data_IF_160043463245
#
_entry.id   IF_160043463245
#
_cell.length_a   1.000
_cell.length_b   1.000
_cell.length_c   1.000
_cell.angle_alpha   90.00
_cell.angle_beta   90.00
_cell.angle_gamma   90.00
#
_symmetry.space_group_name_H-M   'P 1'
#
loop_
_entity.id
_entity.type
_entity.pdbx_description
1 polymer ?
#
# COMPACT_ATOMS: atom_id res chain seq x y z
N UNK A 1 -0.88 22.69 10.56
CA UNK A 1 -1.17 22.63 9.03
C UNK A 1 -2.12 23.95 8.47
N UNK A 2 -2.04 24.78 7.83
CA UNK A 2 -3.27 25.79 7.32
C UNK A 2 -4.57 24.35 6.33
N UNK A 3 -5.60 25.04 7.11
CA UNK A 3 -6.60 24.30 6.42
C UNK A 3 -7.19 23.95 4.90
N UNK A 4 -6.89 24.35 4.49
CA UNK A 4 -6.75 24.23 3.06
C UNK A 4 -5.72 23.13 2.59
N UNK A 5 -4.30 23.61 2.68
CA UNK A 5 -3.20 22.53 2.67
C UNK A 5 -3.36 20.78 2.88
N UNK A 6 -4.46 20.95 4.38
CA UNK A 6 -4.93 19.84 4.81
C UNK A 6 -5.65 18.86 4.01
N UNK A 7 -6.20 19.58 3.39
CA UNK A 7 -7.86 19.22 2.85
C UNK A 7 -6.67 18.72 1.27
N UNK A 8 -6.17 19.46 0.57
CA UNK A 8 -5.51 19.43 -1.06
C UNK A 8 -4.47 17.51 -0.77
N UNK A 9 -3.91 17.67 0.33
CA UNK A 9 -3.33 16.55 0.73
C UNK A 9 -3.98 15.52 0.69
N UNK A 10 -5.71 15.31 1.54
CA UNK A 10 -6.55 14.70 1.77
C UNK A 10 -7.13 13.92 0.57
N UNK A 11 -7.25 15.00 -0.60
CA UNK A 11 -8.20 15.02 -2.05
C UNK A 11 -7.37 14.05 -2.48
N UNK A 12 -5.98 14.85 -2.75
CA UNK A 12 -4.78 13.79 -3.85
C UNK A 12 -4.94 12.31 -3.04
N UNK A 13 -5.40 11.70 -1.59
CA UNK A 13 -5.16 10.23 -1.37
C UNK A 13 -6.30 10.13 -1.04
N UNK A 14 -7.19 10.63 -1.52
CA UNK A 14 -8.36 9.78 -1.79
C UNK A 14 -8.73 9.93 -3.14
N UNK A 15 -8.54 10.63 -4.19
CA UNK A 15 -8.75 10.01 -5.58
C UNK A 15 -7.31 9.81 -6.62
N UNK A 16 -6.28 9.82 -6.35
CA UNK A 16 -5.26 9.34 -6.62
C UNK A 16 -5.05 7.77 -6.96
N UNK A 17 -5.70 7.32 -6.23
CA UNK A 17 -4.98 5.65 -5.75
C UNK A 17 -6.51 4.99 -6.42
N UNK A 18 -8.15 5.69 -6.39
CA UNK A 18 -9.05 5.23 -6.50
C UNK A 18 -8.65 5.36 -8.56
N UNK A 19 -8.26 6.58 -9.07
CA UNK A 19 -8.06 6.57 -10.43
C UNK A 19 -6.60 5.64 -10.98
N UNK A 20 -5.84 5.46 -10.19
CA UNK A 20 -4.57 4.63 -10.54
C UNK A 20 -5.28 3.07 -11.16
N UNK A 21 -6.35 2.18 -10.02
CA UNK A 21 -6.78 0.78 -9.94
C UNK A 21 -8.01 1.25 -11.27
N UNK A 22 -8.49 2.31 -11.25
CA UNK A 22 -9.71 2.52 -12.16
C UNK A 22 -9.07 2.48 -13.98
N UNK A 23 -8.20 3.43 -13.86
CA UNK A 23 -7.32 3.32 -15.25
C UNK A 23 -6.87 2.41 -15.94
N UNK A 24 -6.64 1.73 -14.80
CA UNK A 24 -5.65 0.45 -15.44
C UNK A 24 -6.98 -1.38 -15.67
N UNK A 25 -7.51 -1.07 -14.90
CA UNK A 25 -8.94 -1.98 -15.35
C UNK A 25 -9.84 -1.47 -16.17
N UNK A 26 -9.71 -0.38 -17.10
CA UNK A 26 -10.83 -0.17 -17.82
C UNK A 26 -9.10 0.18 -18.93
N UNK A 27 -8.18 -0.03 -19.34
CA UNK A 27 -6.77 0.52 -19.95
C UNK A 27 -6.70 -0.87 -20.62
N UNK A 28 -6.81 -1.80 -19.44
CA UNK A 28 -6.08 -3.33 -19.58
C UNK A 28 -7.06 -4.34 -20.63
N UNK A 29 -8.54 -3.67 -20.69
CA UNK A 29 -9.49 -4.14 -21.98
C UNK A 29 -9.71 -3.49 -22.77
N UNK A 30 -9.70 -2.28 -23.05
CA UNK A 30 -9.50 -1.67 -24.05
C UNK A 30 -8.15 -1.21 -25.06
N UNK A 31 -7.07 -1.20 -24.34
CA UNK A 31 -5.90 -1.20 -24.74
C UNK A 31 -4.63 -2.20 -24.16
N UNK A 32 -4.79 -3.05 -24.63
CA UNK A 32 -4.33 -4.39 -23.65
C UNK A 32 -2.63 -4.20 -24.03
N UNK A 33 -2.29 -5.11 -22.91
CA UNK A 33 -0.57 -4.67 -23.25
C UNK A 33 -0.33 -5.82 -23.97
N UNK A 34 0.34 -5.15 -25.47
CA UNK A 34 0.88 -5.92 -26.34
C UNK A 34 2.19 -7.08 -26.26
N UNK A 35 2.16 -7.28 -24.82
CA UNK A 35 3.26 -8.51 -24.36
C UNK A 35 2.06 -9.56 -23.69
N UNK A 36 0.48 -9.14 -23.13
CA UNK A 36 -0.43 -9.99 -22.63
C UNK A 36 -0.49 -11.00 -23.36
N UNK A 37 -0.18 -11.51 -24.71
CA UNK A 37 -0.77 -12.43 -25.43
C UNK A 37 -2.70 -11.74 -26.15
N UNK A 38 -2.79 -10.74 -26.21
CA UNK A 38 -4.18 -10.34 -26.52
C UNK A 38 -4.68 -9.66 -24.98
N UNK A 39 -6.45 -8.93 -25.36
CA UNK A 39 -6.95 -8.45 -24.91
C UNK A 39 -7.57 -9.49 -23.19
N UNK A 40 -7.46 -9.05 -22.08
CA UNK A 40 -8.04 -9.32 -21.38
C UNK A 40 -9.55 -9.20 -20.72
N UNK A 41 -10.00 -9.91 -20.62
CA UNK A 41 -11.76 -9.80 -20.46
C UNK A 41 -11.32 -9.10 -18.83
N UNK A 42 -12.65 -8.32 -18.61
CA UNK A 42 -12.85 -8.03 -17.56
C UNK A 42 -12.56 -8.45 -16.09
N UNK A 43 -13.21 -9.50 -15.89
CA UNK A 43 -12.63 -10.27 -15.27
C UNK A 43 -11.49 -10.56 -14.91
N UNK A 44 -10.80 -11.16 -15.65
CA UNK A 44 -9.82 -11.31 -15.91
C UNK A 44 -8.48 -10.53 -15.26
N UNK A 45 -8.55 -9.10 -15.96
CA UNK A 45 -8.09 -7.72 -15.20
C UNK A 45 -8.60 -7.45 -13.63
N UNK A 46 -9.35 -7.93 -13.16
CA UNK A 46 -9.71 -7.54 -11.60
C UNK A 46 -9.04 -8.55 -10.79
N UNK A 47 -8.80 -10.14 -11.94
CA UNK A 47 -8.24 -11.62 -11.12
C UNK A 47 -6.54 -10.81 -11.03
N UNK A 48 -5.72 -10.23 -11.92
CA UNK A 48 -4.61 -9.93 -12.26
C UNK A 48 -4.62 -8.50 -11.72
N UNK A 49 -5.32 -7.80 -10.84
CA UNK A 49 -5.37 -6.88 -9.98
C UNK A 49 -4.79 -7.21 -8.69
N UNK A 50 -6.27 -8.07 -8.44
CA UNK A 50 -6.28 -8.67 -6.82
C UNK A 50 -5.21 -8.94 -6.37
N UNK A 51 -4.65 -9.53 -7.28
CA UNK A 51 -3.30 -10.83 -6.78
C UNK A 51 -2.02 -9.99 -6.00
N UNK A 52 -1.75 -8.17 -6.48
CA UNK A 52 -0.85 -7.08 -6.20
C UNK A 52 -1.05 -6.87 -4.61
N UNK A 53 -0.31 -7.00 -4.04
CA UNK A 53 -0.56 -6.26 -2.11
C UNK A 53 -0.50 -4.49 -3.04
N UNK A 54 0.17 -4.10 -3.78
CA UNK A 54 0.47 -2.66 -4.10
C UNK A 54 -1.21 -2.20 -4.47
N UNK A 55 -2.74 -3.05 -4.90
CA UNK A 55 -3.36 -2.80 -5.53
C UNK A 55 -3.71 -2.92 -3.56
N UNK A 56 -4.33 -3.72 -2.72
CA UNK A 56 -4.53 -3.84 -1.65
C UNK A 56 -4.06 -2.44 -0.74
N UNK A 57 -2.95 -1.91 -1.17
CA UNK A 57 -2.82 -0.72 -0.09
C UNK A 57 -3.36 0.38 -0.79
N UNK A 58 -3.10 0.33 -2.36
CA UNK A 58 -4.00 1.82 -2.61
C UNK A 58 -5.22 1.76 -2.17
N UNK A 59 -6.48 0.81 -2.40
CA UNK A 59 -7.46 0.57 -1.94
C UNK A 59 -7.57 1.19 -0.50
N UNK A 60 -7.15 0.44 0.39
CA UNK A 60 -7.01 0.89 1.69
C UNK A 60 -6.63 2.23 1.69
N UNK A 61 -5.60 2.92 1.14
CA UNK A 61 -5.21 4.00 1.32
C UNK A 61 -6.32 5.37 0.76
N UNK A 62 -6.93 4.93 -0.03
CA UNK A 62 -8.43 5.62 -0.75
C UNK A 62 -9.31 5.61 0.47
N UNK A 63 -9.82 4.24 0.36
CA UNK A 63 -10.56 4.43 1.68
C UNK A 63 -10.47 5.01 2.86
N UNK A 64 -8.81 5.24 3.61
CA UNK A 64 -8.82 5.91 4.43
C UNK A 64 -8.57 7.89 3.94
N UNK A 65 -8.47 8.17 3.08
CA UNK A 65 -8.27 9.37 2.73
C UNK A 65 -9.68 10.15 1.85
N UNK A 66 -10.84 9.34 1.69
CA UNK A 66 -12.27 9.67 1.64
C UNK A 66 -12.55 9.37 2.66
N UNK A 67 -12.39 8.93 3.85
CA UNK A 67 -13.14 8.74 5.50
C UNK A 67 -12.11 10.09 6.18
N UNK A 68 -11.35 10.34 6.02
CA UNK A 68 -10.73 11.21 5.96
C UNK A 68 -10.65 13.04 5.62
N UNK A 69 -10.97 13.14 4.33
CA UNK A 69 -11.76 14.07 4.18
C UNK A 69 -13.47 14.47 4.39
N UNK A 70 -14.29 12.96 4.30
CA UNK A 70 -15.51 13.46 4.95
C UNK A 70 -15.53 13.83 6.46
N UNK A 71 -14.57 13.13 7.43
CA UNK A 71 -14.31 13.66 8.76
C UNK A 71 -13.66 15.40 8.93
N UNK A 72 -12.68 15.96 8.02
CA UNK A 72 -12.78 17.31 7.36
C UNK A 72 -13.92 18.16 7.76
N UNK A 73 -15.06 17.86 7.04
CA UNK A 73 -16.46 18.58 7.24
C UNK A 73 -17.03 18.29 7.87
N UNK A 74 -17.17 17.02 9.21
CA UNK A 74 -17.63 16.48 10.29
C UNK A 74 -17.63 17.24 11.49
N UNK A 75 -18.33 17.59 12.21
CA UNK A 75 -18.51 18.09 13.52
C UNK A 75 -17.40 16.78 14.36
N UNK A 76 -16.62 16.98 14.98
CA UNK A 76 -15.69 15.91 16.43
C UNK A 76 -16.71 15.20 16.84
N UNK A 77 -17.57 14.85 17.33
CA UNK A 77 -18.26 14.00 17.81
C UNK A 77 -19.15 13.34 16.97
N UNK A 78 -19.05 13.60 15.64
CA UNK A 78 -19.32 12.62 14.69
C UNK A 78 -18.35 12.18 13.47
N UNK A 79 -17.01 12.21 14.00
CA UNK A 79 -16.05 11.68 13.27
C UNK A 79 -16.00 10.30 13.46
N UNK A 80 -15.29 9.81 12.17
CA UNK A 80 -15.21 8.08 12.11
C UNK A 80 -14.03 7.86 13.08
N UNK A 81 -14.08 7.01 13.61
CA UNK A 81 -12.54 7.13 14.59
C UNK A 81 -11.59 6.39 13.91
N UNK A 82 -12.21 4.97 13.17
CA UNK A 82 -10.55 4.62 12.54
C UNK A 82 -10.11 5.57 11.54
N UNK A 83 -10.26 6.38 11.00
CA UNK A 83 -9.58 7.64 9.88
C UNK A 83 -8.63 8.53 10.92
N UNK A 84 -9.63 9.06 12.23
CA UNK A 84 -8.32 10.02 12.83
C UNK A 84 -7.52 9.30 13.78
N UNK A 85 -7.47 7.70 13.86
CA UNK A 85 -6.62 7.07 14.46
C UNK A 85 -5.27 7.26 14.49
N UNK A 86 -4.22 7.22 15.04
CA UNK A 86 -2.74 8.05 14.62
C UNK A 86 -2.41 6.47 14.28
N UNK A 87 -2.58 5.31 14.65
CA UNK A 87 -2.04 3.65 14.21
C UNK A 87 -2.46 3.62 12.97
N UNK A 88 -3.35 3.76 12.40
CA UNK A 88 -4.18 3.28 10.98
C UNK A 88 -3.46 4.49 10.03
N UNK A 89 -3.66 5.83 10.68
CA UNK A 89 -1.93 6.59 9.19
C UNK A 89 -0.88 6.19 9.24
N UNK A 90 -0.20 5.99 10.54
CA UNK A 90 1.20 5.27 10.67
C UNK A 90 1.04 3.79 9.97
N UNK A 91 -0.23 3.19 9.93
CA UNK A 91 -0.29 2.12 8.87
C UNK A 91 -0.04 1.96 7.61
N UNK A 92 -1.18 2.61 6.87
CA UNK A 92 -1.12 3.56 6.14
C UNK A 92 0.38 4.21 5.18
N UNK A 93 0.90 4.92 5.77
CA UNK A 93 2.45 5.33 5.75
C UNK A 93 3.24 4.48 5.71
N UNK A 94 3.25 3.12 6.55
CA UNK A 94 4.78 1.95 6.36
C UNK A 94 3.95 1.24 4.84
N UNK A 95 2.62 0.75 5.02
CA UNK A 95 2.12 0.68 3.65
C UNK A 95 2.72 0.93 2.01
N UNK A 96 2.58 2.38 1.99
CA UNK A 96 3.33 3.08 1.30
C UNK A 96 4.64 3.20 1.07
N UNK A 97 5.30 3.10 2.13
CA UNK A 97 6.80 3.11 2.35
C UNK A 97 7.32 1.40 1.67
N UNK A 98 6.92 0.59 2.25
CA UNK A 98 6.87 -0.72 1.77
C UNK A 98 7.07 -0.25 0.08
N UNK A 99 6.09 -0.63 -0.67
CA UNK A 99 5.46 -0.15 -1.92
C UNK A 99 6.28 0.53 -2.50
N UNK A 100 7.00 1.53 -2.20
CA UNK A 100 7.45 2.33 -2.21
C UNK A 100 8.37 1.71 -2.89
N UNK A 101 9.43 0.93 -1.72
CA UNK A 101 11.08 0.95 -1.43
C UNK A 101 10.61 -0.88 -2.48
N UNK A 102 9.88 -1.75 -2.28
CA UNK A 102 9.57 -3.26 -2.87
C UNK A 102 10.05 -2.37 -4.73
N UNK A 103 9.31 -1.17 -4.78
CA UNK A 103 8.92 -1.03 -6.47
C UNK A 103 9.81 -0.09 -6.88
N UNK A 104 10.60 0.35 -6.10
CA UNK A 104 11.85 1.38 -6.60
C UNK A 104 12.95 0.05 -6.85
N UNK A 105 13.24 -0.85 -5.52
CA UNK A 105 14.42 -1.85 -5.94
C UNK A 105 14.45 -3.01 -6.96
N UNK A 106 13.14 -2.96 -7.46
CA UNK A 106 12.88 -4.25 -8.37
C UNK A 106 13.31 -3.35 -9.56
N UNK A 107 13.22 -1.91 -9.61
CA UNK A 107 13.07 -0.92 -11.06
C UNK A 107 14.50 -0.62 -11.30
N UNK A 108 15.83 -0.61 -10.05
CA UNK A 108 17.14 -0.90 -10.53
C UNK A 108 17.52 -1.93 -10.62
N UNK A 109 16.87 -3.27 -9.65
CA UNK A 109 17.65 -4.23 -9.82
C UNK A 109 17.05 -5.42 -11.13
N UNK A 110 16.14 -5.06 -11.40
CA UNK A 110 15.77 -5.73 -12.68
C UNK A 110 14.45 -4.76 -13.61
N UNK A 111 14.99 -3.98 -13.96
CA UNK A 111 14.32 -2.87 -15.13
C UNK A 111 13.07 -3.27 -15.71
N UNK A 112 13.73 -4.90 -16.52
CA UNK A 112 13.14 -5.49 -17.47
C UNK A 112 11.57 -6.24 -17.12
N UNK A 113 11.62 -6.99 -15.98
CA UNK A 113 11.40 -7.54 -14.97
C UNK A 113 9.67 -6.60 -14.18
N UNK A 114 9.73 -5.10 -14.38
CA UNK A 114 8.42 -4.44 -14.34
C UNK A 114 7.37 -5.13 -14.68
N UNK A 115 6.42 -5.28 -13.95
CA UNK A 115 4.93 -5.16 -14.51
C UNK A 115 4.57 -3.81 -14.08
N UNK A 116 4.38 -3.03 -15.80
CA UNK A 116 3.74 -1.97 -15.38
C UNK A 116 4.26 -0.61 -16.51
N UNK A 117 5.74 -1.12 -16.79
CA UNK A 117 6.03 -0.34 -18.04
C UNK A 117 6.01 -0.17 -19.17
N UNK A 118 4.84 -0.58 -19.65
CA UNK A 118 4.88 -1.48 -20.97
C UNK A 118 3.87 -0.48 -21.84
N UNK A 119 3.09 0.01 -21.93
CA UNK A 119 1.72 0.94 -21.75
C UNK A 119 1.66 2.33 -21.01
N UNK A 120 1.26 3.33 -21.86
CA UNK A 120 1.56 4.80 -21.08
C UNK A 120 0.51 4.62 -19.96
N UNK A 121 -0.65 4.07 -19.81
CA UNK A 121 -1.37 4.40 -18.37
C UNK A 121 -1.00 3.55 -17.06
N UNK A 122 0.55 2.26 -17.55
CA UNK A 122 0.38 1.70 -16.77
C UNK A 122 1.84 2.13 -16.19
N UNK A 123 2.25 3.00 -16.79
CA UNK A 123 3.84 4.01 -16.40
C UNK A 123 3.06 5.37 -15.83
N UNK A 124 1.68 5.58 -16.24
CA UNK A 124 1.33 7.08 -15.28
C UNK A 124 0.89 6.66 -14.15
N UNK A 125 0.26 5.05 -14.07
CA UNK A 125 0.11 4.67 -12.82
C UNK A 125 0.76 4.27 -12.24
N UNK A 126 1.90 3.42 -12.26
CA UNK A 126 3.20 3.15 -11.86
C UNK A 126 3.81 4.16 -10.88
N UNK A 127 3.89 5.39 -11.51
CA UNK A 127 4.35 6.51 -11.38
C UNK A 127 3.66 7.36 -10.11
N UNK A 128 2.04 7.38 -10.57
CA UNK A 128 1.50 8.04 -9.00
C UNK A 128 1.37 7.09 -8.28
N UNK A 129 1.36 6.22 -8.24
CA UNK A 129 1.05 4.91 -7.09
C UNK A 129 2.16 4.38 -6.31
N UNK A 130 3.15 4.51 -7.08
CA UNK A 130 4.46 3.95 -6.26
C UNK A 130 5.78 5.05 -5.92
N UNK A 131 5.71 6.08 -6.64
CA UNK A 131 6.47 7.04 -6.00
C UNK A 131 5.84 8.71 -5.68
N UNK A 132 4.92 9.08 -6.66
CA UNK A 132 4.21 10.06 -6.16
C UNK A 132 3.19 10.34 -4.98
N UNK A 133 2.39 9.48 -4.50
CA UNK A 133 1.45 8.47 -3.82
C UNK A 133 2.39 8.56 -2.45
N UNK A 134 3.41 8.05 -2.21
CA UNK A 134 3.95 7.83 -1.14
C UNK A 134 4.51 8.73 -0.03
N UNK A 135 5.21 9.56 -1.01
CA UNK A 135 5.72 10.77 -1.06
C UNK A 135 4.66 12.10 -0.03
N UNK A 136 3.22 12.19 -1.09
CA UNK A 136 2.60 12.94 -0.35
C UNK A 136 1.94 12.68 0.86
N UNK A 137 1.67 11.14 1.19
CA UNK A 137 1.18 10.16 2.34
C UNK A 137 2.18 10.47 3.59
N UNK A 138 3.43 10.45 3.57
CA UNK A 138 4.89 10.54 4.05
C UNK A 138 4.35 12.69 4.78
N UNK A 139 4.89 13.24 3.73
CA UNK A 139 4.59 14.62 3.55
C UNK A 139 3.35 14.55 4.83
N UNK A 140 2.34 14.25 4.44
CA UNK A 140 0.82 14.31 5.14
C UNK A 140 1.23 13.95 6.48
N UNK A 141 1.77 12.95 6.28
CA UNK A 141 1.94 12.15 7.76
C UNK A 141 3.01 12.83 8.86
N UNK A 142 4.14 13.74 8.47
CA UNK A 142 5.20 14.82 8.80
C UNK A 142 4.74 15.82 8.98
N UNK A 143 3.57 16.63 8.51
CA UNK A 143 3.51 17.63 8.44
C UNK A 143 1.88 18.14 9.55
N UNK A 144 1.68 17.09 9.58
CA UNK A 144 -0.10 17.14 10.83
C UNK A 144 0.46 16.87 12.09
N UNK A 145 -0.05 17.67 12.96
CA UNK A 145 -0.37 17.31 14.39
C UNK A 145 -0.68 15.81 14.98
N UNK A 146 -0.27 15.38 16.06
CA UNK A 146 -0.05 13.68 16.42
C UNK A 146 -0.63 13.69 17.81
N UNK A 147 -1.90 13.19 17.74
CA UNK A 147 -2.50 13.27 18.93
C UNK A 147 -2.08 11.89 20.02
N UNK A 148 -1.49 11.43 19.46
CA UNK A 148 -1.04 9.88 20.11
C UNK A 148 -0.21 9.89 21.17
N UNK A 149 -0.32 9.74 22.54
CA UNK A 149 0.77 9.60 23.58
C UNK A 149 1.70 8.99 24.08
N UNK A 150 1.49 7.71 23.15
CA UNK A 150 2.05 6.60 23.33
C UNK A 150 3.59 6.64 23.13
N UNK A 151 4.46 6.02 23.96
CA UNK A 151 6.37 5.77 23.17
C UNK A 151 6.14 4.84 22.43
N UNK A 152 7.30 5.02 21.91
CA UNK A 152 8.09 3.87 20.73
C UNK A 152 7.73 2.81 21.11
N UNK A 153 8.04 2.45 22.57
CA UNK A 153 8.16 0.99 23.12
C UNK A 153 6.42 0.55 23.37
N UNK A 154 5.98 1.61 23.90
CA UNK A 154 4.33 1.07 23.50
C UNK A 154 3.44 0.60 22.67
N UNK A 155 3.92 1.54 21.97
CA UNK A 155 3.08 1.30 20.43
C UNK A 155 3.71 -0.10 19.78
N UNK A 156 5.22 -0.52 19.71
CA UNK A 156 5.58 -2.02 19.15
C UNK A 156 5.16 -2.95 20.19
N UNK A 157 4.75 -2.77 21.45
CA UNK A 157 4.17 -3.64 22.17
C UNK A 157 2.43 -3.67 21.78
N UNK A 158 1.87 -2.56 21.50
CA UNK A 158 0.15 -2.57 22.15
C UNK A 158 -0.31 -2.46 20.17
N UNK A 159 0.09 -2.09 19.53
CA UNK A 159 -0.42 -1.34 18.33
C UNK A 159 0.60 -1.71 16.74
N UNK A 160 1.64 -1.92 17.02
CA UNK A 160 2.01 -2.07 15.83
C UNK A 160 2.11 -3.77 14.79
N UNK A 161 2.01 -4.63 15.70
CA UNK A 161 1.28 -5.93 15.32
C UNK A 161 -0.01 -5.77 14.75
N UNK A 162 -1.26 -4.76 14.74
CA UNK A 162 -2.47 -4.66 14.15
C UNK A 162 -2.09 -4.42 13.01
N UNK A 163 -0.99 -3.35 12.41
CA UNK A 163 -0.61 -3.23 11.53
C UNK A 163 0.42 -4.42 10.56
N UNK A 164 0.18 -5.80 11.04
CA UNK A 164 0.66 -6.58 10.14
C UNK A 164 -0.65 -7.75 9.76
N UNK A 165 -2.36 -7.18 10.04
CA UNK A 165 -3.37 -8.04 10.14
C UNK A 165 -3.52 -8.00 8.30
N UNK A 166 -3.12 -6.92 7.44
CA UNK A 166 -3.47 -7.07 5.93
C UNK A 166 -2.59 -7.82 5.35
N UNK A 167 -1.41 -7.47 5.77
CA UNK A 167 -0.20 -8.29 5.11
C UNK A 167 -0.38 -9.88 5.27
N UNK A 168 -0.47 -10.01 6.75
CA UNK A 168 -1.43 -11.69 6.95
C UNK A 168 -2.28 -11.86 6.29
N UNK A 169 -3.46 -11.28 5.98
CA UNK A 169 -4.59 -11.42 5.37
C UNK A 169 -4.56 -11.58 3.63
N UNK A 170 -3.24 -10.94 3.15
CA UNK A 170 -3.18 -10.78 1.69
C UNK A 170 -2.36 -11.90 1.88
N UNK A 171 -1.41 -12.67 2.66
CA UNK A 171 -0.45 -13.96 2.01
C UNK A 171 -1.14 -15.20 2.02
N UNK A 172 -2.35 -15.27 3.16
CA UNK A 172 -3.53 -15.80 3.42
C UNK A 172 -4.23 -16.17 1.76
N UNK A 173 -4.73 -14.87 1.58
CA UNK A 173 -5.47 -15.27 0.01
C UNK A 173 -4.65 -15.47 -1.07
N UNK A 174 -3.45 -15.04 -1.15
CA UNK A 174 -2.83 -15.27 -2.20
C UNK A 174 -1.72 -17.14 -2.52
N UNK A 175 -1.85 -17.46 -0.99
CA UNK A 175 -1.41 -19.14 -0.70
C UNK A 175 -2.57 -19.85 -1.37
N UNK A 176 -4.17 -19.47 -0.20
CA UNK A 176 -5.02 -20.38 -0.87
C UNK A 176 -5.45 -20.34 -2.45
N UNK A 177 -5.67 -18.89 -2.92
CA UNK A 177 -5.81 -18.78 -4.39
C UNK A 177 -4.71 -20.08 -5.09
N UNK A 178 -3.54 -19.70 -4.64
CA UNK A 178 -2.27 -20.17 -5.71
C UNK A 178 -2.42 -21.87 -5.92
N UNK A 179 -2.55 -22.34 -4.38
CA UNK A 179 -2.89 -23.81 -4.34
C UNK A 179 -4.14 -24.49 -4.68
N UNK A 180 -5.50 -23.77 -4.96
CA UNK A 180 -6.26 -23.71 -5.63
C UNK A 180 -5.97 -23.95 -7.26
N UNK A 181 -5.39 -23.64 -7.86
CA UNK A 181 -5.16 -23.36 -9.29
C UNK A 181 -4.21 -24.39 -10.01
N UNK A 182 -2.83 -24.41 -8.46
CA UNK A 182 -2.06 -25.54 -8.94
C UNK A 182 -2.56 -26.62 -8.53
N UNK A 183 -3.95 -26.72 -8.02
CA UNK A 183 -4.39 -28.21 -7.58
C UNK A 183 -5.20 -28.73 -8.50
N UNK A 184 -6.01 -27.45 -9.06
CA UNK A 184 -7.29 -27.98 -9.86
C UNK A 184 -7.37 -27.50 -11.25
N UNK A 185 -6.17 -27.01 -11.70
CA UNK A 185 -5.87 -26.53 -13.03
C UNK A 185 -4.70 -27.35 -13.90
N UNK A 186 -4.66 -27.57 -14.64
CA UNK A 186 -3.69 -27.72 -15.52
C UNK A 186 -2.30 -26.62 -15.77
N UNK A 187 -1.42 -27.27 -15.74
CA UNK A 187 0.16 -25.68 -15.79
C UNK A 187 -0.28 -25.36 -17.17
N UNK A 188 -0.71 -25.67 -18.02
CA UNK A 188 -0.79 -24.88 -19.32
C UNK A 188 -1.83 -23.62 -19.28
N UNK A 189 -2.75 -23.82 -18.34
CA UNK A 189 -3.97 -22.95 -17.82
C UNK A 189 -3.64 -22.17 -16.61
N UNK A 190 -2.94 -22.18 -16.00
CA UNK A 190 -2.41 -21.61 -15.02
C UNK A 190 -2.43 -19.78 -15.35
N UNK A 191 -3.60 -19.16 -14.52
CA UNK A 191 -3.81 -18.11 -14.57
C UNK A 191 -3.26 -17.41 -13.69
N UNK A 192 -1.51 -16.81 -13.81
CA UNK A 192 -0.55 -16.50 -12.96
C UNK A 192 -1.21 -17.28 -11.46
N UNK A 193 -0.30 -18.16 -10.60
CA UNK A 193 -0.81 -18.45 -9.89
C UNK A 193 -0.78 -17.45 -8.55
N UNK A 194 0.99 -17.31 -8.27
CA UNK A 194 1.37 -16.36 -7.54
C UNK A 194 2.00 -14.93 -8.11
N UNK A 195 1.63 -13.72 -7.74
CA UNK A 195 2.03 -12.37 -8.09
C UNK A 195 3.34 -12.51 -7.99
N UNK A 196 4.33 -13.38 -7.70
CA UNK A 196 6.10 -12.93 -7.44
C UNK A 196 6.73 -14.28 -7.41
N UNK A 197 7.52 -14.48 -8.74
CA UNK A 197 7.99 -15.79 -8.85
C UNK A 197 8.95 -16.14 -7.56
N UNK A 198 9.69 -15.35 -6.92
CA UNK A 198 10.27 -15.48 -5.77
C UNK A 198 9.26 -16.18 -4.47
N UNK A 199 8.28 -16.17 -4.66
CA UNK A 199 7.09 -16.34 -3.55
C UNK A 199 6.15 -17.77 -3.91
N UNK A 200 6.64 -18.11 -5.10
CA UNK A 200 6.32 -19.00 -5.86
C UNK A 200 6.47 -20.73 -5.27
N UNK A 201 5.60 -21.46 -4.42
CA UNK A 201 6.07 -22.80 -3.84
C UNK A 201 6.38 -24.10 -5.04
N UNK A 202 5.74 -23.59 -5.86
CA UNK A 202 5.90 -24.91 -6.99
C UNK A 202 7.51 -24.47 -7.71
N UNK A 203 8.03 -23.34 -8.07
CA UNK A 203 8.87 -23.24 -8.49
C UNK A 203 10.21 -22.82 -8.04
N UNK A 204 9.94 -22.33 -6.62
CA UNK A 204 11.24 -22.04 -5.53
C UNK A 204 11.28 -23.12 -4.61
N UNK A 205 12.12 -23.64 -3.51
CA UNK A 205 12.38 -24.45 -2.52
C UNK A 205 12.19 -23.49 -1.36
N UNK A 206 11.29 -24.48 -0.61
CA UNK A 206 10.70 -24.27 0.91
C UNK A 206 11.55 -22.89 1.74
N UNK A 207 13.20 -22.78 1.71
CA UNK A 207 14.25 -22.51 2.23
C UNK A 207 14.13 -20.92 1.79
N UNK A 208 13.57 -20.53 0.38
CA UNK A 208 13.31 -19.34 -0.54
C UNK A 208 11.80 -18.34 0.19
N UNK A 209 11.00 -19.40 -0.39
CA UNK A 209 9.55 -18.94 -0.42
C UNK A 209 9.00 -18.67 1.14
N UNK A 210 9.03 -19.38 1.76
CA UNK A 210 8.51 -19.65 2.99
C UNK A 210 9.08 -18.31 4.09
N UNK A 211 10.59 -18.44 3.94
CA UNK A 211 10.65 -16.88 4.73
C UNK A 211 10.42 -15.93 3.94
N UNK A 212 10.52 -15.66 2.77
CA UNK A 212 9.97 -14.56 1.92
C UNK A 212 8.60 -13.93 2.36
N UNK A 213 7.42 -15.02 3.10
CA UNK A 213 6.31 -14.92 3.19
C UNK A 213 6.29 -14.29 4.89
N UNK A 214 7.14 -15.17 5.29
CA UNK A 214 7.18 -14.30 7.05
C UNK A 214 7.44 -13.40 6.99
N UNK A 215 9.11 -13.13 6.40
CA UNK A 215 9.61 -11.54 6.19
C UNK A 215 8.88 -10.24 5.97
N UNK A 216 8.16 -10.62 4.96
CA UNK A 216 7.20 -9.81 4.38
C UNK A 216 6.19 -9.34 5.34
N UNK A 217 5.15 -10.37 6.06
CA UNK A 217 4.50 -9.91 7.18
C UNK A 217 5.38 -8.83 8.05
N UNK A 218 6.63 -9.43 8.53
CA UNK A 218 6.97 -9.00 9.73
C UNK A 218 7.41 -7.89 9.25
N UNK A 219 8.25 -7.43 7.92
CA UNK A 219 8.39 -5.94 7.42
C UNK A 219 7.52 -4.78 7.40
N UNK A 220 6.46 -5.18 7.91
CA UNK A 220 5.00 -4.00 8.61
C UNK A 220 5.02 -3.50 9.87
N UNK A 221 5.65 -4.90 10.54
CA UNK A 221 5.48 -4.67 12.32
C UNK A 221 6.89 -3.61 12.49
N UNK A 222 8.05 -4.01 11.58
CA UNK A 222 9.27 -2.87 11.71
C UNK A 222 9.11 -1.82 10.94
N UNK A 223 8.98 -1.74 9.81
CA UNK A 223 8.47 -0.30 9.19
C UNK A 223 7.57 0.06 9.93
N UNK A 224 6.38 -0.16 10.37
CA UNK A 224 5.36 0.83 11.57
C UNK A 224 6.23 1.27 12.63
N UNK A 225 6.75 0.33 13.32
CA UNK A 225 7.62 0.99 14.18
C UNK A 225 8.54 1.77 14.37
N UNK A 226 9.33 2.09 13.03
CA UNK A 226 10.70 2.99 12.52
C UNK A 226 9.96 4.29 12.22
N UNK A 227 8.29 4.14 11.08
CA UNK A 227 7.88 4.92 11.03
C UNK A 227 7.34 5.99 12.11
N UNK A 228 6.87 5.08 13.16
CA UNK A 228 6.03 5.97 14.59
C UNK A 228 7.28 6.54 15.35
N UNK A 229 8.29 5.49 15.61
CA UNK A 229 9.38 6.34 16.11
C UNK A 229 10.04 7.67 15.49
N UNK A 230 9.97 7.83 14.18
CA UNK A 230 10.42 8.89 13.79
C UNK A 230 10.00 10.01 13.59
N UNK A 231 8.00 9.78 13.68
CA UNK A 231 7.25 10.41 13.77
C UNK A 231 7.35 11.61 15.30
N UNK A 232 7.31 10.92 16.41
CA UNK A 232 7.70 11.06 17.99
C UNK A 232 8.66 12.12 18.02
N UNK A 233 9.88 11.69 17.46
CA UNK A 233 11.17 12.47 17.26
C UNK A 233 10.90 13.86 16.60
N UNK A 234 10.08 13.81 15.47
CA UNK A 234 10.34 15.08 14.68
C UNK A 234 9.04 15.78 15.43
N UNK A 235 8.23 15.61 15.93
CA UNK A 235 7.21 15.99 16.59
C UNK A 235 7.35 16.67 17.54
N UNK A 236 8.47 16.08 18.38
CA UNK A 236 8.87 16.40 19.88
C UNK A 236 9.72 17.54 19.49
N UNK A 237 10.82 17.50 18.58
CA UNK A 237 11.39 18.70 17.77
C UNK A 237 10.96 20.00 17.15
N UNK A 238 10.37 19.63 16.04
CA UNK A 238 8.97 20.79 16.02
C UNK A 238 8.02 21.23 17.19
N UNK A 239 7.40 20.45 18.18
CA UNK A 239 7.43 21.44 19.04
C UNK A 239 8.33 22.28 19.75
N UNK A 240 9.18 21.97 20.42
CA UNK A 240 10.14 22.49 20.96
C UNK A 240 10.51 23.51 20.39
N UNK A 241 10.79 23.42 19.20
CA UNK A 241 11.37 25.06 18.74
C UNK A 241 10.80 25.73 17.49
N UNK A 242 9.23 25.44 17.39
CA UNK A 242 8.07 26.40 17.12
C UNK A 242 7.51 26.54 18.31
N UNK A 243 7.62 26.60 19.52
CA UNK A 243 6.52 26.93 21.00
C UNK A 243 5.53 27.89 20.40
N UNK A 244 5.84 29.18 20.09
CA UNK A 244 4.77 30.12 19.42
C UNK A 244 3.75 29.97 18.67
N UNK A 245 3.37 28.48 17.62
CA UNK A 245 2.73 28.90 16.94
C UNK A 245 1.60 27.28 17.57
N UNK A 246 0.72 27.61 18.22
CA UNK A 246 -0.53 27.18 18.66
C UNK A 246 -1.49 28.13 19.01
#
# INVERSE_FOLDING_TARGET
MKNRIKLTFLLFIAIVPIFCVGIDLLMSVIQPDPGSGGALTFDESIINQVIYFSVWTTLITSFWGITAVLNYFRKNSKKIAWAESDNVLTMVVSYQIVVFLIYTFTFIAARDGIVGFSTWYKVLKSVLEHWILPFVVIGYYILRERESTLTSNEFMKKKAWINCVIPFAYIFFISIRGLMIVKYSDKADWFTPFPYSQLDPTDQPVYLWLPGMISFIALFYFVSSLVNFTSIKLNNKISIKYKFVR
#
